data_IF_640087305418
#
_entry.id   IF_640087305418
#
_cell.length_a   1.000
_cell.length_b   1.000
_cell.length_c   1.000
_cell.angle_alpha   90.00
_cell.angle_beta   90.00
_cell.angle_gamma   90.00
#
_symmetry.space_group_name_H-M   'P 1'
#
loop_
_entity.id
_entity.type
_entity.pdbx_description
1 polymer ?
#
# COMPACT_ATOMS: atom_id res chain seq x y z
N UNK A 1 -55.62 37.38 -6.52
CA UNK A 1 -54.58 37.11 -7.20
C UNK A 1 -53.54 36.21 -6.56
N UNK A 2 -52.98 35.33 -7.25
CA UNK A 2 -52.69 33.77 -6.58
C UNK A 2 -51.23 34.14 -5.84
N UNK A 3 -51.47 33.48 -4.88
CA UNK A 3 -49.92 33.12 -3.91
C UNK A 3 -49.25 31.83 -4.63
N UNK A 4 -47.98 31.89 -4.63
CA UNK A 4 -47.43 31.66 -5.64
C UNK A 4 -46.87 30.33 -4.26
N UNK A 5 -47.25 29.37 -3.99
CA UNK A 5 -46.89 28.23 -3.18
C UNK A 5 -45.50 27.33 -3.71
N UNK A 6 -44.53 27.49 -3.33
CA UNK A 6 -43.16 26.48 -3.98
C UNK A 6 -43.21 25.72 -3.61
N UNK A 7 -43.63 24.65 -4.23
CA UNK A 7 -43.61 23.46 -3.80
C UNK A 7 -42.22 22.36 -3.80
N UNK A 8 -41.51 22.49 -2.68
CA UNK A 8 -40.33 21.58 -3.21
C UNK A 8 -40.45 20.44 -2.90
N UNK A 9 -40.83 19.67 -3.94
CA UNK A 9 -40.63 18.03 -4.25
C UNK A 9 -38.96 17.70 -4.60
N UNK A 10 -38.25 17.51 -3.36
CA UNK A 10 -37.33 16.89 -3.51
C UNK A 10 -37.69 15.30 -3.35
N UNK A 11 -37.92 14.28 -3.86
CA UNK A 11 -37.92 12.58 -4.22
C UNK A 11 -36.00 12.75 -4.43
N UNK A 12 -35.87 12.98 -3.10
CA UNK A 12 -33.77 12.76 -3.07
C UNK A 12 -33.73 11.42 -3.57
N UNK A 13 -33.34 10.60 -4.53
CA UNK A 13 -32.89 9.36 -5.08
C UNK A 13 -31.71 9.51 -3.82
N UNK A 14 -32.08 8.13 -2.92
CA UNK A 14 -30.96 7.54 -1.66
C UNK A 14 -29.78 7.40 -2.56
N UNK A 15 -29.20 7.41 -3.36
CA UNK A 15 -27.83 7.74 -4.14
C UNK A 15 -27.26 9.29 -4.37
N UNK A 16 -26.12 9.08 -3.54
CA UNK A 16 -25.48 10.53 -4.00
C UNK A 16 -25.25 11.04 -5.44
N UNK A 17 -25.05 12.27 -5.90
CA UNK A 17 -24.59 12.35 -7.41
C UNK A 17 -23.44 11.63 -7.61
N UNK A 18 -22.70 11.41 -7.22
CA UNK A 18 -20.94 10.30 -7.51
C UNK A 18 -21.71 9.30 -7.53
N UNK A 19 -22.76 8.68 -6.97
CA UNK A 19 -22.76 7.17 -7.02
C UNK A 19 -24.27 6.78 -7.97
N UNK A 20 -24.70 8.06 -8.42
CA UNK A 20 -25.81 8.31 -9.93
C UNK A 20 -25.06 8.27 -10.86
N UNK A 21 -23.86 8.90 -11.26
CA UNK A 21 -22.74 8.63 -11.87
C UNK A 21 -22.39 7.81 -12.50
N UNK A 22 -21.62 7.00 -11.53
CA UNK A 22 -21.30 5.30 -11.53
C UNK A 22 -21.76 4.39 -11.95
N UNK A 23 -23.20 4.82 -11.70
CA UNK A 23 -24.23 3.42 -11.84
C UNK A 23 -24.32 3.77 -12.96
N UNK A 24 -24.61 5.45 -13.67
CA UNK A 24 -24.84 5.32 -15.27
C UNK A 24 -23.75 4.93 -16.07
N UNK A 25 -22.40 5.38 -15.52
CA UNK A 25 -21.19 4.80 -16.98
C UNK A 25 -21.28 3.42 -16.72
N UNK A 26 -21.71 2.27 -15.78
CA UNK A 26 -21.54 1.13 -15.60
C UNK A 26 -22.29 0.60 -16.21
N UNK A 27 -23.97 0.81 -16.43
CA UNK A 27 -24.90 0.66 -17.25
C UNK A 27 -24.23 1.28 -18.57
N UNK A 28 -24.09 1.83 -18.89
CA UNK A 28 -23.74 2.12 -20.26
C UNK A 28 -22.93 1.81 -21.12
N UNK A 29 -21.67 1.37 -20.25
CA UNK A 29 -20.66 0.77 -20.58
C UNK A 29 -20.57 -1.17 -20.86
N UNK A 30 -21.97 -1.59 -19.99
CA UNK A 30 -22.20 -2.76 -19.78
C UNK A 30 -23.19 -2.90 -21.14
N UNK A 31 -23.82 -2.05 -21.40
CA UNK A 31 -25.42 -2.23 -22.56
C UNK A 31 -24.31 -2.05 -23.93
N UNK A 32 -23.25 -1.62 -23.78
CA UNK A 32 -22.33 -1.69 -24.86
C UNK A 32 -21.53 -2.93 -25.34
N UNK A 33 -21.48 -3.33 -24.05
CA UNK A 33 -20.25 -4.81 -24.10
C UNK A 33 -18.75 -4.26 -23.95
N UNK A 34 -19.07 -3.31 -23.33
CA UNK A 34 -17.47 -2.99 -22.97
C UNK A 34 -16.69 -3.57 -21.80
N UNK A 35 -17.63 -3.80 -21.02
CA UNK A 35 -17.54 -4.27 -19.83
C UNK A 35 -18.17 -5.48 -19.59
N UNK A 36 -17.86 -7.20 -18.59
CA UNK A 36 -18.64 -7.86 -18.53
C UNK A 36 -18.42 -7.27 -16.72
N UNK A 37 -19.64 -7.15 -15.93
CA UNK A 37 -19.99 -7.14 -14.90
C UNK A 37 -19.64 -8.05 -13.88
N UNK A 38 -19.42 -9.28 -14.39
CA UNK A 38 -18.99 -10.44 -13.69
C UNK A 38 -17.68 -10.93 -13.52
N UNK A 39 -16.76 -10.13 -14.90
CA UNK A 39 -15.35 -9.22 -14.78
C UNK A 39 -14.31 -8.77 -13.85
N UNK A 40 -15.97 -7.24 -13.74
CA UNK A 40 -15.86 -6.31 -12.28
C UNK A 40 -16.18 -6.89 -11.13
N UNK A 41 -16.91 -8.13 -10.68
CA UNK A 41 -17.23 -8.13 -9.58
C UNK A 41 -15.94 -9.23 -9.02
N UNK A 42 -15.31 -10.11 -9.77
CA UNK A 42 -14.11 -10.66 -9.70
C UNK A 42 -12.76 -9.72 -9.14
N UNK A 43 -12.85 -8.31 -10.37
CA UNK A 43 -11.42 -7.48 -9.85
C UNK A 43 -11.91 -6.94 -8.37
N UNK A 44 -13.08 -6.50 -8.29
CA UNK A 44 -13.49 -6.22 -6.62
C UNK A 44 -12.92 -6.71 -5.49
N UNK A 45 -13.51 -8.35 -5.79
CA UNK A 45 -13.41 -9.56 -4.64
C UNK A 45 -11.71 -9.58 -4.89
N UNK A 46 -11.03 -9.37 -5.85
CA UNK A 46 -9.56 -10.36 -5.63
C UNK A 46 -9.17 -8.85 -5.05
N UNK A 47 -9.11 -7.82 -4.89
CA UNK A 47 -8.40 -6.56 -4.10
C UNK A 47 -9.05 -6.43 -2.56
N UNK A 48 -10.18 -6.64 -2.57
CA UNK A 48 -11.15 -6.38 -1.21
C UNK A 48 -10.70 -7.95 -0.55
N UNK A 49 -10.58 -9.01 -0.94
CA UNK A 49 -10.26 -10.18 -0.31
C UNK A 49 -8.96 -11.35 -0.21
N UNK A 50 -8.33 -11.58 -1.34
CA UNK A 50 -7.56 -11.96 -1.73
C UNK A 50 -5.85 -11.47 -1.61
N UNK A 51 -5.99 -10.17 -2.05
CA UNK A 51 -4.61 -9.48 -2.50
C UNK A 51 -4.29 -8.15 -1.40
N UNK A 52 -3.38 -8.24 -0.59
CA UNK A 52 -3.18 -7.37 0.56
C UNK A 52 -1.99 -7.42 0.86
N UNK A 53 -1.56 -6.45 2.12
CA UNK A 53 -0.15 -6.03 3.45
C UNK A 53 0.32 -7.61 3.76
N UNK A 54 -0.45 -9.14 3.87
CA UNK A 54 -0.22 -9.89 4.42
C UNK A 54 0.48 -10.59 3.16
N UNK A 55 0.45 -10.29 2.37
CA UNK A 55 1.58 -10.94 1.06
C UNK A 55 2.75 -10.27 1.67
N UNK A 56 2.80 -9.15 1.95
CA UNK A 56 4.40 -8.31 1.69
C UNK A 56 5.11 -8.56 3.38
N UNK A 57 4.09 -8.72 3.91
CA UNK A 57 4.64 -9.49 5.61
C UNK A 57 5.13 -11.00 5.49
N UNK A 58 4.56 -11.44 4.57
CA UNK A 58 5.74 -13.15 4.30
C UNK A 58 6.56 -12.80 3.36
N UNK A 59 6.76 -11.95 2.57
CA UNK A 59 8.13 -11.77 1.94
C UNK A 59 8.94 -11.12 2.87
N UNK A 60 8.70 -10.39 3.41
CA UNK A 60 9.07 -9.55 4.67
C UNK A 60 10.14 -10.51 5.90
N UNK A 61 9.13 -11.51 6.35
CA UNK A 61 9.41 -12.51 7.15
C UNK A 61 10.56 -13.66 6.32
N UNK A 62 10.12 -14.33 5.42
CA UNK A 62 11.31 -15.09 5.16
C UNK A 62 12.59 -14.52 4.45
N UNK A 63 12.52 -13.46 4.18
CA UNK A 63 14.10 -12.65 3.92
C UNK A 63 14.35 -12.02 5.46
N UNK A 64 13.86 -11.90 6.57
CA UNK A 64 14.37 -12.23 8.04
C UNK A 64 14.97 -13.57 8.41
N UNK A 65 14.30 -14.45 7.91
CA UNK A 65 14.75 -15.83 8.27
C UNK A 65 15.40 -16.54 7.90
N UNK A 66 15.68 -16.03 5.92
CA UNK A 66 16.44 -16.54 5.23
C UNK A 66 17.23 -16.43 4.39
N UNK A 67 18.73 -16.09 4.95
CA UNK A 67 19.37 -15.30 4.55
C UNK A 67 19.93 -15.24 2.68
N UNK A 68 20.00 -16.59 2.32
CA UNK A 68 19.51 -16.72 0.87
C UNK A 68 18.30 -16.10 0.14
N UNK A 69 17.13 -15.88 0.41
CA UNK A 69 16.29 -15.61 0.26
C UNK A 69 16.26 -13.71 0.18
N UNK A 70 17.06 -13.62 1.17
CA UNK A 70 17.05 -12.33 1.59
C UNK A 70 18.25 -11.26 0.15
N UNK A 71 18.84 -12.48 0.03
CA UNK A 71 20.11 -11.79 -0.90
C UNK A 71 19.52 -11.98 -2.83
N UNK A 72 18.48 -12.84 -2.80
CA UNK A 72 17.92 -12.83 -3.99
C UNK A 72 16.83 -12.12 -3.89
N UNK A 73 15.88 -11.22 -3.04
CA UNK A 73 15.51 -10.25 -2.83
C UNK A 73 15.36 -9.16 -3.26
N UNK A 74 16.89 -8.69 -2.77
CA UNK A 74 17.91 -7.31 -2.94
C UNK A 74 18.61 -7.60 -3.96
N UNK A 75 18.39 -8.48 -5.16
CA UNK A 75 19.31 -8.48 -6.33
C UNK A 75 18.16 -8.61 -7.28
N UNK A 76 17.00 -9.22 -7.02
CA UNK A 76 16.13 -9.67 -8.02
C UNK A 76 14.67 -9.53 -7.24
N UNK A 77 14.14 -8.19 -6.79
CA UNK A 77 12.92 -8.15 -5.98
C UNK A 77 11.46 -8.91 -6.83
N UNK A 78 11.55 -8.76 -7.86
CA UNK A 78 10.56 -9.62 -8.98
C UNK A 78 10.41 -10.61 -9.36
N UNK A 79 11.85 -11.63 -9.32
CA UNK A 79 11.45 -13.07 -9.48
C UNK A 79 11.73 -13.36 -7.87
N UNK A 80 12.15 -12.99 -6.65
CA UNK A 80 12.67 -13.64 -5.60
C UNK A 80 10.55 -12.93 -5.10
N UNK A 81 9.84 -11.99 -5.10
CA UNK A 81 8.78 -11.92 -4.82
C UNK A 81 7.80 -13.27 -5.50
N UNK A 82 7.95 -13.40 -7.06
CA UNK A 82 7.24 -14.30 -7.14
C UNK A 82 7.24 -15.42 -7.05
N UNK A 83 8.47 -16.35 -6.13
CA UNK A 83 8.66 -17.32 -5.37
C UNK A 83 7.30 -17.55 -4.40
N UNK A 84 6.46 -16.60 -4.17
CA UNK A 84 5.78 -16.80 -3.18
C UNK A 84 4.49 -16.56 -4.14
N UNK A 85 4.34 -16.81 -5.51
CA UNK A 85 3.22 -16.35 -6.33
C UNK A 85 2.56 -14.75 -6.10
N UNK A 86 3.44 -14.21 -5.60
CA UNK A 86 2.88 -12.68 -5.52
C UNK A 86 3.21 -11.96 -7.20
N UNK A 87 2.51 -11.42 -7.89
CA UNK A 87 3.14 -11.38 -9.53
C UNK A 87 1.57 -10.47 -9.68
N UNK A 88 1.76 -9.82 -10.87
CA UNK A 88 0.88 -9.23 -11.75
C UNK A 88 0.83 -7.53 -11.37
N UNK A 89 -0.20 -6.94 -11.97
CA UNK A 89 -0.75 -5.65 -12.03
C UNK A 89 -0.25 -4.62 -11.30
N UNK A 90 0.47 -3.67 -11.44
CA UNK A 90 1.51 -2.60 -10.82
C UNK A 90 2.17 -2.87 -9.55
N UNK A 91 2.85 -4.36 -9.96
CA UNK A 91 4.21 -5.23 -9.55
C UNK A 91 5.04 -5.54 -10.35
N UNK A 92 4.60 -5.48 -11.90
CA UNK A 92 5.38 -6.32 -12.80
C UNK A 92 7.01 -5.87 -12.73
N UNK A 93 7.59 -4.99 -11.86
CA UNK A 93 8.72 -4.35 -11.70
C UNK A 93 9.33 -4.32 -10.52
N UNK A 94 9.42 -5.10 -9.60
CA UNK A 94 9.74 -4.50 -7.97
C UNK A 94 11.14 -4.35 -7.74
N UNK A 95 11.21 -3.54 -6.50
CA UNK A 95 12.71 -3.24 -6.04
C UNK A 95 12.44 -3.20 -4.60
N UNK A 96 13.29 -3.90 -4.06
CA UNK A 96 13.03 -3.79 -2.46
C UNK A 96 14.21 -3.18 -2.07
N UNK A 97 13.81 -1.95 -1.04
CA UNK A 97 14.66 -0.80 -0.45
C UNK A 97 15.22 -1.71 1.33
N UNK A 98 16.17 -1.69 1.20
CA UNK A 98 16.68 -2.27 2.33
C UNK A 98 16.90 -1.10 3.95
N UNK A 99 16.16 -1.36 4.95
CA UNK A 99 16.53 -0.03 5.87
C UNK A 99 18.03 -0.77 6.99
N UNK A 100 18.48 0.05 7.25
CA UNK A 100 20.09 -0.15 8.04
C UNK A 100 19.98 0.31 9.01
N UNK A 101 20.78 0.81 9.96
CA UNK A 101 20.47 1.54 11.58
C UNK A 101 21.26 2.41 10.68
N UNK A 102 21.78 2.89 9.90
CA UNK A 102 22.54 4.29 8.89
C UNK A 102 21.37 4.80 8.50
N UNK A 103 20.46 3.99 7.64
CA UNK A 103 19.52 4.33 6.34
C UNK A 103 18.47 3.93 6.73
N UNK A 104 17.06 5.00 6.75
CA UNK A 104 15.26 4.73 6.43
C UNK A 104 14.94 5.15 5.33
N UNK A 105 14.06 3.93 4.74
CA UNK A 105 13.26 4.46 3.46
C UNK A 105 11.97 4.42 3.60
N UNK A 106 11.35 5.73 2.80
CA UNK A 106 10.27 5.68 2.37
C UNK A 106 9.44 5.87 1.27
N UNK A 107 8.26 5.37 0.72
CA UNK A 107 8.06 5.50 -0.38
C UNK A 107 6.66 6.00 -0.40
N UNK A 108 6.75 7.15 -2.04
CA UNK A 108 5.98 8.24 -1.96
C UNK A 108 5.24 8.00 -3.34
N UNK A 109 4.42 8.49 -4.08
CA UNK A 109 4.16 8.63 -5.80
C UNK A 109 3.48 10.14 -5.20
N UNK A 110 4.43 10.66 -5.86
CA UNK A 110 4.22 12.42 -5.61
C UNK A 110 2.85 12.95 -6.78
N UNK A 111 3.07 12.45 -7.96
CA UNK A 111 1.93 12.66 -9.33
C UNK A 111 0.86 11.77 -8.83
N UNK A 112 1.26 10.61 -8.38
CA UNK A 112 -1.08 10.53 -8.23
C UNK A 112 -0.92 9.22 -6.91
N UNK A 113 -0.53 8.11 -7.32
CA UNK A 113 -0.41 6.82 -6.19
C UNK A 113 -0.10 5.73 -6.50
N UNK A 114 1.04 5.36 -7.48
CA UNK A 114 1.63 4.10 -7.98
C UNK A 114 1.99 3.59 -6.37
N UNK A 115 1.84 2.10 -6.57
CA UNK A 115 2.30 1.69 -5.28
C UNK A 115 2.14 -0.23 -5.52
N UNK A 116 3.09 -0.99 -4.72
CA UNK A 116 3.06 -2.24 -5.31
C UNK A 116 1.80 -3.26 -4.52
N UNK A 117 0.60 -3.56 -5.69
CA UNK A 117 -0.04 -4.03 -5.81
C UNK A 117 -0.16 -5.47 -4.90
N UNK A 118 0.66 -6.43 -5.70
CA UNK A 118 0.77 -7.61 -5.51
C UNK A 118 1.01 -7.97 -4.02
N UNK A 119 1.80 -7.43 -3.84
CA UNK A 119 2.46 -7.15 -2.16
C UNK A 119 1.41 -6.60 -1.13
N UNK A 120 0.86 -5.32 -1.28
CA UNK A 120 1.00 -4.24 -0.57
C UNK A 120 -1.09 -3.82 -0.56
N UNK A 121 -1.71 -5.24 -1.55
CA UNK A 121 -2.94 -4.58 -1.68
C UNK A 121 -3.45 -2.97 -2.39
N UNK A 122 -4.75 -2.16 -2.24
CA UNK A 122 -4.24 -0.76 -2.55
C UNK A 122 -4.01 -0.15 -1.61
N UNK A 123 -3.49 0.89 -2.09
CA UNK A 123 -3.05 1.78 -1.22
C UNK A 123 -4.14 2.94 -0.07
N UNK A 124 -3.67 2.85 0.80
CA UNK A 124 -4.32 3.68 2.10
C UNK A 124 -4.79 5.42 1.41
N UNK A 125 -5.82 5.67 1.76
CA UNK A 125 -6.54 7.06 1.44
C UNK A 125 -5.46 7.83 2.31
N UNK A 126 -4.55 8.19 2.80
CA UNK A 126 -3.42 9.05 2.97
C UNK A 126 -2.62 8.69 2.35
N UNK A 127 -1.91 7.77 1.71
CA UNK A 127 -0.96 8.00 0.46
C UNK A 127 -1.35 8.44 -0.89
N UNK A 128 -2.52 8.77 -0.93
CA UNK A 128 -3.07 9.49 -2.38
C UNK A 128 -3.10 10.85 -1.93
N UNK A 129 -3.32 10.88 -0.67
CA UNK A 129 -3.83 12.34 -0.16
C UNK A 129 -2.53 13.38 -0.41
N UNK A 130 -3.04 14.57 -0.82
CA UNK A 130 -1.76 15.93 -1.42
C UNK A 130 -1.04 16.26 -0.01
N UNK A 131 -1.56 16.12 1.29
CA UNK A 131 -0.63 15.75 2.47
C UNK A 131 0.38 15.35 2.67
N UNK A 132 0.20 13.82 2.36
CA UNK A 132 1.42 13.18 2.43
C UNK A 132 2.18 13.02 1.35
N UNK A 133 1.32 13.01 -0.38
CA UNK A 133 2.85 13.43 -1.18
C UNK A 133 3.32 14.59 -1.54
N UNK A 134 2.83 15.78 -0.93
CA UNK A 134 3.66 16.91 -1.10
C UNK A 134 5.04 17.07 -0.01
N UNK A 135 4.65 16.53 1.17
CA UNK A 135 5.64 16.93 1.89
C UNK A 135 6.71 15.39 2.67
N UNK A 136 6.09 14.09 2.13
CA UNK A 136 6.92 13.20 1.70
C UNK A 136 8.37 13.38 1.31
N UNK A 137 8.46 14.44 0.34
CA UNK A 137 9.43 14.21 -0.16
C UNK A 137 10.29 15.75 0.47
N UNK A 138 9.31 16.76 0.99
CA UNK A 138 10.04 18.18 1.65
C UNK A 138 10.36 18.34 3.14
N UNK A 139 9.72 17.26 3.71
CA UNK A 139 9.85 17.22 4.92
C UNK A 139 9.82 15.44 5.78
N UNK A 140 10.38 14.92 5.32
CA UNK A 140 10.36 13.27 5.72
C UNK A 140 10.02 13.13 7.41
N UNK A 141 11.16 13.73 7.74
CA UNK A 141 11.39 13.70 9.42
C UNK A 141 9.71 14.11 9.99
N UNK A 142 9.52 15.27 9.43
CA UNK A 142 7.97 15.81 10.26
C UNK A 142 7.05 14.77 9.72
N UNK A 143 6.88 14.22 8.50
CA UNK A 143 6.07 13.28 7.73
C UNK A 143 5.46 12.16 9.04
N UNK A 144 7.32 11.39 8.87
CA UNK A 144 7.52 10.28 10.06
C UNK A 144 6.50 11.01 11.63
N UNK A 145 6.98 12.25 11.98
CA UNK A 145 6.70 12.15 13.59
C UNK A 145 4.95 12.15 13.66
N UNK A 146 4.19 12.62 12.24
CA UNK A 146 2.90 12.70 12.34
C UNK A 146 2.57 11.25 12.43
N UNK A 147 3.14 9.92 11.65
CA UNK A 147 2.63 8.84 12.18
C UNK A 147 3.64 8.17 13.94
N UNK A 148 4.28 9.24 14.32
CA UNK A 148 4.65 8.71 15.63
C UNK A 148 5.98 7.99 15.71
N UNK A 149 6.52 7.75 14.30
CA UNK A 149 7.88 7.43 14.11
C UNK A 149 9.49 8.79 14.62
N UNK A 150 9.67 8.46 15.26
CA UNK A 150 11.52 9.33 15.82
C UNK A 150 12.46 8.24 15.68
N UNK A 151 13.05 9.40 14.52
CA UNK A 151 14.50 8.75 14.03
C UNK A 151 15.73 9.36 14.70
N UNK A 152 16.65 8.77 14.98
CA UNK A 152 17.80 9.26 15.30
C UNK A 152 18.26 10.90 14.42
N UNK A 153 18.73 12.13 14.34
CA UNK A 153 19.12 12.68 13.84
C UNK A 153 20.16 12.28 12.58
N UNK A 154 20.64 11.53 13.03
CA UNK A 154 21.84 10.94 12.27
C UNK A 154 21.71 9.17 11.21
N UNK A 155 20.36 9.43 11.33
CA UNK A 155 19.96 8.37 10.22
C UNK A 155 19.20 9.11 9.03
N UNK A 156 20.18 8.48 8.03
CA UNK A 156 19.54 9.18 6.70
C UNK A 156 18.14 8.67 6.44
N UNK A 157 17.33 9.63 5.89
CA UNK A 157 16.56 9.05 5.04
C UNK A 157 16.07 9.19 3.55
N UNK A 158 16.16 7.81 2.85
CA UNK A 158 15.52 8.13 1.42
C UNK A 158 14.46 7.76 1.26
N UNK A 159 13.81 8.79 -0.03
CA UNK A 159 12.52 8.62 -0.39
C UNK A 159 12.19 8.48 -1.58
N UNK A 160 11.81 7.21 -1.64
CA UNK A 160 11.95 6.81 -3.01
C UNK A 160 10.28 7.40 -3.97
N UNK A 161 10.59 8.12 -4.78
CA UNK A 161 9.09 8.33 -5.53
C UNK A 161 8.75 7.58 -7.06
N UNK A 162 7.93 7.09 -6.85
CA UNK A 162 7.16 6.01 -7.63
C UNK A 162 6.95 7.17 -9.26
N UNK A 163 8.08 7.64 -9.85
CA UNK A 163 7.45 8.26 -10.66
C UNK A 163 7.69 7.44 -12.26
N UNK A 164 7.79 6.33 -11.99
CA UNK A 164 7.42 5.36 -13.04
C UNK A 164 7.44 3.90 -12.96
N UNK A 165 7.43 2.81 -14.00
CA UNK A 165 6.90 1.92 -13.71
C UNK A 165 7.30 0.62 -12.93
N UNK A 166 8.84 1.32 -12.15
CA UNK A 166 9.02 0.54 -10.73
C UNK A 166 8.57 0.93 -9.83
N UNK A 167 8.42 -0.32 -8.84
CA UNK A 167 7.40 -0.45 -7.65
C UNK A 167 8.24 -0.68 -6.57
N UNK A 168 8.33 0.02 -5.62
CA UNK A 168 9.14 -0.36 -4.68
C UNK A 168 8.16 -0.77 -3.19
N UNK A 169 9.18 -1.95 -2.31
CA UNK A 169 9.15 -2.13 -1.28
C UNK A 169 9.69 -1.94 -0.29
N UNK A 170 9.90 -1.52 1.06
CA UNK A 170 10.69 -1.56 2.40
C UNK A 170 11.23 -2.59 2.40
N UNK A 171 12.13 -3.11 3.13
CA UNK A 171 12.52 -4.16 3.83
C UNK A 171 13.04 -3.35 5.39
N UNK A 172 11.90 -3.65 5.90
CA UNK A 172 12.61 -2.94 7.38
C UNK A 172 13.35 -3.98 8.31
N UNK A 173 14.09 -2.93 9.61
CA UNK A 173 15.11 -3.75 10.11
C UNK A 173 14.23 -4.94 11.05
N UNK A 174 14.47 -5.95 11.20
CA UNK A 174 13.79 -6.88 12.38
C UNK A 174 14.05 -6.43 13.38
N UNK A 175 12.87 -7.18 14.02
CA UNK A 175 13.05 -6.64 15.62
C UNK A 175 13.97 -7.51 16.63
N UNK A 176 14.89 -6.38 17.41
CA UNK A 176 15.40 -7.60 18.21
C UNK A 176 14.53 -8.26 19.34
N UNK A 177 15.07 -9.38 20.26
CA UNK A 177 13.93 -10.52 21.07
C UNK A 177 13.63 -11.20 20.12
N UNK A 178 13.53 -11.69 18.87
CA UNK A 178 12.66 -12.64 17.79
C UNK A 178 13.87 -13.36 17.42
N UNK A 179 14.57 -14.05 18.19
CA UNK A 179 15.75 -14.80 17.99
C UNK A 179 14.86 -16.56 17.92
N UNK A 180 14.94 -17.32 16.87
CA UNK A 180 14.25 -19.12 16.80
C UNK A 180 12.90 -18.58 16.46
N UNK A 181 12.32 -17.45 16.62
CA UNK A 181 10.84 -17.75 16.00
C UNK A 181 10.41 -18.05 14.69
N UNK A 182 9.63 -18.65 14.38
CA UNK A 182 8.94 -19.05 13.35
C UNK A 182 8.57 -17.70 12.03
N UNK A 183 8.68 -18.16 10.90
CA UNK A 183 8.68 -17.14 9.68
C UNK A 183 7.16 -16.63 10.01
N UNK A 184 6.37 -17.43 10.17
CA UNK A 184 4.89 -16.98 10.50
C UNK A 184 4.58 -16.08 11.65
N UNK A 185 5.38 -16.28 12.12
CA UNK A 185 5.23 -15.35 13.84
C UNK A 185 5.91 -13.96 13.44
N UNK A 186 7.12 -13.74 12.45
CA UNK A 186 7.90 -12.51 12.43
C UNK A 186 6.78 -12.03 11.54
N UNK A 187 5.90 -12.55 10.86
CA UNK A 187 5.47 -12.00 9.52
C UNK A 187 3.96 -11.00 10.74
N UNK A 188 3.95 -11.47 11.51
CA UNK A 188 2.72 -10.80 12.18
C UNK A 188 3.02 -9.52 12.93
N UNK A 189 4.52 -9.08 12.95
CA UNK A 189 5.53 -8.09 13.41
C UNK A 189 4.93 -7.17 12.25
N UNK A 190 4.88 -7.67 10.99
CA UNK A 190 5.49 -6.44 9.77
C UNK A 190 3.93 -5.96 9.55
N UNK A 191 3.98 -4.40 9.67
CA UNK A 191 3.38 -3.80 9.12
C UNK A 191 3.23 -3.26 8.17
N UNK A 192 1.95 -2.99 7.53
CA UNK A 192 1.93 -2.30 5.93
C UNK A 192 2.68 -0.99 6.39
N UNK A 193 2.44 -0.08 7.07
CA UNK A 193 2.88 1.30 7.61
C UNK A 193 5.02 0.88 6.95
N UNK A 194 4.94 -0.25 8.15
CA UNK A 194 6.78 -0.67 8.13
C UNK A 194 7.55 -0.97 6.48
N UNK A 195 6.17 -1.33 5.66
CA UNK A 195 6.76 -1.46 3.97
C UNK A 195 6.57 -0.44 3.62
N UNK A 196 6.09 0.73 3.78
CA UNK A 196 6.02 1.77 3.28
C UNK A 196 6.95 2.94 3.32
N UNK A 197 7.63 2.11 4.77
CA UNK A 197 8.72 3.53 5.56
C UNK A 197 8.10 4.30 6.56
N UNK A 198 6.65 4.48 6.26
CA UNK A 198 5.86 5.38 7.10
C UNK A 198 5.71 4.69 8.96
N UNK A 199 5.97 3.52 9.30
CA UNK A 199 6.26 2.77 10.83
C UNK A 199 7.16 1.88 10.38
N UNK A 200 7.53 1.36 11.70
CA UNK A 200 8.44 0.38 12.46
C UNK A 200 7.41 -0.87 12.39
N UNK A 201 7.93 -2.29 11.88
CA UNK A 201 7.40 -3.57 12.68
C UNK A 201 6.86 -3.30 14.15
N UNK A 202 6.14 -3.83 14.66
CA UNK A 202 5.66 -3.95 15.84
C UNK A 202 6.90 -4.91 16.89
N UNK A 203 6.88 -4.37 18.07
CA UNK A 203 7.74 -4.41 18.99
C UNK A 203 7.26 -6.19 19.22
N UNK A 204 7.91 -6.93 19.90
CA UNK A 204 7.61 -8.28 20.17
C UNK A 204 6.75 -8.37 21.28
N UNK A 205 6.71 -7.57 22.27
CA UNK A 205 5.46 -7.67 23.57
C UNK A 205 3.83 -6.99 22.70
N UNK A 206 3.99 -6.37 21.25
CA UNK A 206 2.56 -6.07 21.01
C UNK A 206 1.77 -6.81 20.42
N UNK A 207 2.43 -8.26 19.98
CA UNK A 207 1.81 -9.77 20.07
C UNK A 207 1.98 -10.71 20.82
N UNK A 208 3.12 -10.86 22.12
CA UNK A 208 2.69 -12.00 22.90
C UNK A 208 1.39 -11.78 23.61
#
# INVERSE_FOLDING_TARGET
MSGHDHHHDHEHSELSETELRVRALETLLAEKGYVDPKALDLLIETYETKVGPRNGARVIARAWSDPAYRARLLADATAAIAELDYKGRQGEHMVVVENTPQTHNMVVCTLCSCYPWPVLGLPPVWYKSAPYRSRAVADPRGVLRDFGVELSKETEIRVWDSTAEIRYLVLPMRPAGTDGWSEERLADLVTRDSMIGTGLPKHPDQIA
#
